data_IF_748925531087
#
_entry.id   IF_748925531087
#
_cell.length_a   1.000
_cell.length_b   1.000
_cell.length_c   1.000
_cell.angle_alpha   90.00
_cell.angle_beta   90.00
_cell.angle_gamma   90.00
#
_symmetry.space_group_name_H-M   'P 1'
#
loop_
_entity.id
_entity.type
_entity.pdbx_description
1 polymer ?
#
# COMPACT_ATOMS: atom_id res chain seq x y z
N UNK A 1 14.84 -14.22 14.86
CA UNK A 1 13.64 -13.96 15.12
C UNK A 1 12.60 -14.48 16.03
N UNK A 2 12.59 -15.46 16.27
CA UNK A 2 12.23 -16.21 16.97
C UNK A 2 12.49 -16.71 18.67
N UNK A 3 13.65 -16.61 18.79
CA UNK A 3 14.68 -16.51 20.03
C UNK A 3 14.58 -15.70 20.58
N UNK A 4 14.06 -14.28 19.83
CA UNK A 4 14.62 -12.82 20.36
C UNK A 4 12.58 -12.46 21.29
N UNK A 5 11.78 -12.40 20.71
CA UNK A 5 10.66 -12.87 20.83
C UNK A 5 10.32 -13.59 22.51
N UNK A 6 10.98 -14.75 22.48
CA UNK A 6 10.80 -15.86 23.21
C UNK A 6 11.77 -15.49 24.87
N UNK A 7 12.44 -14.30 24.33
CA UNK A 7 13.93 -13.99 25.78
C UNK A 7 12.73 -12.51 26.18
N UNK A 8 12.03 -11.84 25.28
CA UNK A 8 11.43 -10.33 25.64
C UNK A 8 9.95 -10.15 25.56
N UNK A 9 8.87 -11.24 25.22
CA UNK A 9 7.93 -11.25 25.02
C UNK A 9 7.39 -10.41 24.24
N UNK A 10 7.98 -9.24 23.05
CA UNK A 10 7.97 -8.10 22.42
C UNK A 10 7.41 -8.43 21.38
N UNK A 11 6.17 -8.43 20.33
CA UNK A 11 5.33 -8.39 19.27
C UNK A 11 6.47 -7.43 18.17
N UNK A 12 6.80 -7.81 17.41
CA UNK A 12 7.91 -7.48 15.97
C UNK A 12 6.78 -6.64 14.83
N UNK A 13 6.61 -5.26 14.91
CA UNK A 13 5.74 -4.26 13.81
C UNK A 13 6.57 -4.97 12.17
N UNK A 14 5.74 -5.44 11.44
CA UNK A 14 6.26 -5.78 9.94
C UNK A 14 6.07 -4.47 9.36
N UNK A 15 6.42 -4.56 8.18
CA UNK A 15 6.04 -3.09 7.28
C UNK A 15 6.59 -4.35 5.75
N UNK A 16 4.93 -3.82 5.25
CA UNK A 16 5.14 -4.60 3.79
C UNK A 16 5.15 -3.28 2.60
N UNK A 17 6.08 -3.88 1.81
CA UNK A 17 6.29 -3.09 0.65
C UNK A 17 6.00 -3.95 -0.59
N UNK A 18 5.20 -3.40 -1.25
CA UNK A 18 4.91 -3.38 -2.65
C UNK A 18 6.33 -2.84 -3.94
N UNK A 19 6.39 -3.77 -4.64
CA UNK A 19 7.79 -2.85 -5.34
C UNK A 19 7.61 -3.00 -6.90
N UNK A 20 8.15 -2.54 -7.77
CA UNK A 20 7.27 -2.22 -9.13
C UNK A 20 6.12 -2.33 -9.36
N UNK A 21 5.52 -1.21 -8.47
CA UNK A 21 4.13 -0.83 -8.69
C UNK A 21 4.06 0.27 -10.41
N UNK A 22 5.25 0.09 -11.09
CA UNK A 22 5.03 0.84 -12.41
C UNK A 22 5.15 -0.01 -13.13
N UNK A 23 5.42 -1.07 -13.10
CA UNK A 23 4.51 -2.58 -13.59
C UNK A 23 2.86 -2.76 -13.83
N UNK A 24 2.28 -1.62 -13.05
CA UNK A 24 0.58 -1.64 -13.59
C UNK A 24 0.42 -0.61 -14.87
N UNK A 25 -0.49 -1.05 -15.46
CA UNK A 25 -0.94 -0.18 -16.48
C UNK A 25 -1.00 1.19 -16.19
N UNK A 26 -0.44 1.89 -17.18
CA UNK A 26 -1.07 3.82 -16.94
C UNK A 26 -0.12 4.13 -16.20
N UNK A 27 0.59 3.54 -15.01
CA UNK A 27 1.54 4.16 -14.09
C UNK A 27 2.28 4.99 -14.83
N UNK A 28 3.28 5.13 -15.70
CA UNK A 28 3.81 6.03 -16.49
C UNK A 28 3.05 7.25 -16.76
N UNK A 29 2.02 7.10 -17.64
CA UNK A 29 0.93 7.65 -18.13
C UNK A 29 0.74 8.74 -16.54
N UNK A 30 0.70 8.06 -15.43
CA UNK A 30 -0.22 8.90 -14.78
C UNK A 30 0.85 9.64 -13.64
N UNK A 31 1.71 9.22 -14.08
CA UNK A 31 3.10 9.69 -12.94
C UNK A 31 4.43 10.19 -13.85
N UNK A 32 4.32 10.18 -14.94
CA UNK A 32 5.54 10.68 -15.74
C UNK A 32 5.56 11.81 -15.45
N UNK A 33 4.73 12.95 -15.04
CA UNK A 33 5.03 14.02 -15.03
C UNK A 33 5.07 14.74 -13.47
N UNK A 34 5.46 13.82 -12.56
CA UNK A 34 5.47 14.21 -11.44
C UNK A 34 7.08 14.92 -11.27
N UNK A 35 7.14 16.00 -10.48
CA UNK A 35 8.37 16.54 -9.76
C UNK A 35 9.50 16.25 -8.87
N UNK A 36 10.14 16.59 -8.87
CA UNK A 36 11.58 15.69 -7.36
C UNK A 36 10.08 15.23 -6.60
N UNK A 37 10.36 16.30 -5.99
CA UNK A 37 9.49 16.42 -4.20
C UNK A 37 8.11 15.28 -4.53
N UNK A 38 7.45 15.74 -5.59
CA UNK A 38 6.35 14.21 -5.55
C UNK A 38 6.70 12.97 -5.87
N UNK A 39 7.69 12.56 -6.22
CA UNK A 39 8.32 11.26 -6.75
C UNK A 39 9.24 11.06 -5.27
N UNK A 40 9.69 11.70 -4.27
CA UNK A 40 10.44 11.65 -3.05
C UNK A 40 9.16 11.23 -2.17
N UNK A 41 7.90 11.49 -2.34
CA UNK A 41 6.96 11.17 -1.17
C UNK A 41 6.48 9.43 -1.02
N UNK A 42 6.03 9.41 -0.24
CA UNK A 42 6.02 8.21 0.76
C UNK A 42 4.41 7.92 -0.34
N UNK A 43 4.48 6.60 -1.06
CA UNK A 43 3.31 6.07 -1.40
C UNK A 43 2.83 4.55 -0.33
N UNK A 44 1.67 4.93 0.18
CA UNK A 44 0.92 3.84 1.40
C UNK A 44 0.82 4.50 2.49
N UNK A 45 0.45 3.66 3.15
CA UNK A 45 0.08 3.91 4.98
C UNK A 45 0.46 3.11 5.74
N UNK A 46 0.71 3.64 6.98
CA UNK A 46 0.98 3.14 8.29
C UNK A 46 -0.52 2.51 8.99
N UNK A 47 -0.46 1.38 9.62
CA UNK A 47 -1.59 0.80 11.04
C UNK A 47 -1.16 1.47 12.01
N UNK A 48 -2.88 2.06 12.97
CA UNK A 48 -2.80 2.71 13.74
C UNK A 48 -2.30 1.53 14.92
N UNK A 49 -1.18 2.15 15.47
CA UNK A 49 0.03 1.26 16.59
C UNK A 49 -0.19 2.29 17.61
N UNK A 50 -0.40 1.12 19.12
CA UNK A 50 -0.48 2.44 19.90
C UNK A 50 0.77 1.81 20.87
N UNK A 51 2.24 2.58 21.16
CA UNK A 51 2.98 1.45 22.15
C UNK A 51 2.46 0.84 23.70
N UNK A 52 2.40 -0.40 23.85
CA UNK A 52 2.13 -1.05 25.32
C UNK A 52 0.68 -1.34 24.88
N UNK A 53 -0.12 -1.32 24.13
CA UNK A 53 -1.43 -2.23 23.84
C UNK A 53 -1.51 -3.31 23.03
N UNK A 54 -1.73 -3.67 23.47
CA UNK A 54 -1.98 -5.57 22.54
C UNK A 54 -2.68 -4.49 20.97
N UNK A 55 -2.08 -5.25 19.86
CA UNK A 55 -2.85 -4.63 18.75
C UNK A 55 -4.41 -5.35 18.87
N UNK A 56 -5.20 -4.96 18.74
CA UNK A 56 -6.57 -4.46 18.18
C UNK A 56 -6.78 -5.75 16.48
N UNK A 57 -6.52 -6.84 16.21
CA UNK A 57 -6.68 -7.75 15.61
C UNK A 57 -7.58 -6.73 14.41
N UNK A 58 -7.51 -5.72 14.20
CA UNK A 58 -8.51 -4.72 13.26
C UNK A 58 -7.85 -4.31 11.47
N UNK A 59 -6.89 -5.07 11.55
CA UNK A 59 -5.82 -4.74 10.62
C UNK A 59 -6.86 -4.75 9.26
N UNK A 60 -7.60 -6.18 9.14
CA UNK A 60 -8.62 -5.88 7.71
C UNK A 60 -9.16 -4.53 7.64
N UNK A 61 -10.26 -4.27 8.65
CA UNK A 61 -10.64 -2.85 8.72
C UNK A 61 -10.09 -1.66 8.21
N UNK A 62 -8.77 -1.76 9.22
CA UNK A 62 -7.81 -0.30 8.84
C UNK A 62 -7.16 -0.54 7.78
N UNK A 63 -7.05 -1.98 6.82
CA UNK A 63 -6.43 -2.08 5.50
C UNK A 63 -7.76 -1.66 4.65
N UNK A 64 -8.84 -1.54 4.63
CA UNK A 64 -9.90 -1.61 3.87
C UNK A 64 -10.08 -0.30 3.62
N UNK A 65 -9.76 0.40 4.70
CA UNK A 65 -10.09 1.97 5.11
C UNK A 65 -9.18 2.78 4.25
N UNK A 66 -7.64 2.29 4.97
CA UNK A 66 -6.74 3.15 4.11
C UNK A 66 -6.50 2.86 2.56
N UNK A 67 -6.73 1.98 2.64
CA UNK A 67 -6.72 1.58 0.87
C UNK A 67 -7.47 2.09 -0.13
N UNK A 68 -9.02 2.30 0.07
CA UNK A 68 -9.92 3.23 -0.16
C UNK A 68 -9.43 4.31 -0.26
N UNK A 69 -8.66 5.16 0.72
CA UNK A 69 -8.11 6.32 0.82
C UNK A 69 -7.11 6.55 -0.03
N UNK A 70 -6.54 5.69 -0.24
CA UNK A 70 -5.14 5.60 -1.60
C UNK A 70 -6.06 5.67 -3.42
N UNK A 71 -7.21 4.94 -3.38
CA UNK A 71 -8.10 4.96 -4.51
C UNK A 71 -8.63 6.25 -4.98
N UNK A 72 -9.07 6.49 -3.46
CA UNK A 72 -10.21 7.78 -3.48
C UNK A 72 -8.74 9.63 -4.23
N UNK A 73 -7.79 8.95 -3.51
CA UNK A 73 -6.44 10.24 -3.98
C UNK A 73 -6.67 9.82 -5.52
N UNK A 74 -5.94 8.73 -6.04
CA UNK A 74 -5.37 8.45 -7.25
C UNK A 74 -6.77 9.25 -8.22
N UNK A 75 -8.20 9.25 -7.57
CA UNK A 75 -9.31 9.46 -8.31
C UNK A 75 -9.40 10.90 -8.65
N UNK A 76 -9.35 11.69 -7.40
CA UNK A 76 -9.33 12.89 -7.24
C UNK A 76 -8.60 13.70 -8.29
N UNK A 77 -6.66 13.02 -8.04
CA UNK A 77 -5.94 13.37 -9.10
C UNK A 77 -6.20 13.27 -10.76
N UNK A 78 -6.89 12.07 -11.02
CA UNK A 78 -7.34 11.88 -12.46
C UNK A 78 -7.11 12.95 -13.30
N UNK A 79 -8.45 13.63 -13.08
CA UNK A 79 -9.06 14.71 -13.87
C UNK A 79 -7.68 15.96 -14.04
N UNK A 80 -6.82 16.32 -12.89
CA UNK A 80 -5.57 17.02 -13.73
C UNK A 80 -4.69 16.22 -14.23
N UNK A 81 -4.13 15.41 -14.22
CA UNK A 81 -3.77 14.05 -14.75
C UNK A 81 -3.97 14.27 -16.18
N UNK A 82 -5.38 14.08 -16.58
CA UNK A 82 -5.81 13.96 -17.87
C UNK A 82 -5.93 15.19 -18.73
N UNK A 83 -5.82 15.77 -18.05
CA UNK A 83 -6.29 17.66 -18.46
C UNK A 83 -4.55 17.96 -19.18
N UNK A 84 -3.92 17.91 -18.40
CA UNK A 84 -2.03 17.75 -18.49
C UNK A 84 -1.66 17.08 -19.68
N UNK A 85 -2.36 15.95 -20.45
CA UNK A 85 -1.59 14.75 -21.29
C UNK A 85 -2.60 15.36 -22.64
N UNK A 86 -1.40 15.35 -23.50
CA UNK A 86 -1.48 16.19 -24.81
C UNK A 86 -2.16 14.71 -25.41
N UNK A 87 -1.21 13.72 -25.56
CA UNK A 87 -1.52 12.60 -26.25
C UNK A 87 -2.92 11.66 -25.78
N UNK A 88 -3.67 11.68 -26.29
CA UNK A 88 -4.78 10.59 -26.34
C UNK A 88 -4.63 8.88 -25.93
N UNK A 89 -3.24 8.71 -26.36
CA UNK A 89 -3.08 7.03 -26.04
C UNK A 89 -2.72 7.46 -24.58
N UNK A 90 -1.67 8.36 -24.14
CA UNK A 90 -1.54 8.63 -22.84
C UNK A 90 -2.64 9.25 -21.85
N UNK A 91 -3.32 9.87 -22.06
CA UNK A 91 -4.48 10.09 -21.20
C UNK A 91 -5.66 8.65 -21.06
N UNK A 92 -5.82 8.00 -22.32
CA UNK A 92 -6.29 6.86 -22.12
C UNK A 92 -5.90 5.95 -20.93
N UNK A 93 -4.17 5.54 -21.13
CA UNK A 93 -3.32 5.39 -20.03
C UNK A 93 -3.98 5.60 -18.46
N UNK A 94 -3.96 6.81 -18.44
CA UNK A 94 -3.83 7.52 -17.17
C UNK A 94 -5.25 6.99 -16.28
N UNK A 95 -6.38 6.93 -17.26
CA UNK A 95 -7.16 6.71 -17.22
C UNK A 95 -7.40 5.28 -16.32
N UNK A 96 -6.49 4.17 -17.00
CA UNK A 96 -6.41 2.61 -16.73
C UNK A 96 -6.34 2.74 -15.29
N UNK A 97 -4.98 3.71 -14.81
CA UNK A 97 -3.77 3.55 -13.65
C UNK A 97 -5.02 2.98 -12.10
N UNK A 98 -5.85 4.30 -11.92
CA UNK A 98 -6.47 3.90 -10.69
C UNK A 98 -7.26 2.48 -10.67
N UNK A 99 -7.38 2.35 -11.77
CA UNK A 99 -8.65 0.73 -11.86
C UNK A 99 -7.51 -0.45 -11.85
N UNK A 100 -6.43 -0.53 -12.35
CA UNK A 100 -5.29 -1.31 -12.17
C UNK A 100 -4.49 -1.46 -10.89
N UNK A 101 -4.31 0.14 -10.06
CA UNK A 101 -3.97 -0.05 -8.82
C UNK A 101 -5.66 -0.77 -7.84
N UNK A 102 -6.43 -0.40 -7.72
CA UNK A 102 -7.58 -0.78 -7.27
C UNK A 102 -7.48 -2.47 -7.25
N UNK A 103 -7.20 -2.78 -8.71
CA UNK A 103 -6.92 -4.88 -8.99
C UNK A 103 -6.02 -5.33 -7.82
N UNK A 104 -5.21 -4.78 -7.27
CA UNK A 104 -4.29 -4.96 -6.44
C UNK A 104 -5.05 -5.47 -4.71
N UNK A 105 -6.05 -4.96 -4.55
CA UNK A 105 -6.70 -4.78 -3.33
C UNK A 105 -7.42 -6.15 -2.67
N UNK A 106 -7.49 -6.45 -3.45
CA UNK A 106 -8.59 -8.40 -3.24
C UNK A 106 -6.57 -9.45 -2.75
N UNK A 107 -5.78 -9.09 -3.80
CA UNK A 107 -4.51 -10.17 -3.08
C UNK A 107 -3.82 -9.57 -2.28
N UNK A 108 -3.66 -8.36 -2.18
CA UNK A 108 -3.29 -7.67 -1.14
C UNK A 108 -3.78 -7.94 0.36
N UNK A 109 -5.39 -7.87 0.61
CA UNK A 109 -6.08 -8.75 1.29
C UNK A 109 -5.32 -9.69 1.80
N UNK A 110 -5.61 -11.04 0.90
CA UNK A 110 -5.33 -12.30 0.82
C UNK A 110 -4.13 -12.32 1.44
N UNK A 111 -2.71 -11.58 0.84
CA UNK A 111 -1.13 -11.66 1.54
C UNK A 111 -1.21 -11.01 2.94
N UNK A 112 -1.66 -10.18 3.51
CA UNK A 112 -1.92 -9.57 4.93
C UNK A 112 -2.31 -10.36 5.65
N UNK A 113 -3.74 -11.41 5.33
CA UNK A 113 -4.32 -12.82 6.05
C UNK A 113 -3.20 -13.77 6.23
N UNK A 114 -2.49 -14.03 4.78
CA UNK A 114 -1.10 -15.05 5.82
C UNK A 114 -0.27 -14.37 6.05
N UNK A 115 -0.02 -13.62 6.41
CA UNK A 115 1.37 -12.67 7.33
C UNK A 115 0.92 -12.20 8.68
N UNK A 116 -0.16 -12.03 8.84
CA UNK A 116 -1.11 -11.42 9.79
C UNK A 116 -2.27 -12.51 10.87
N UNK A 117 -2.46 -13.65 10.19
CA UNK A 117 -3.58 -14.20 10.92
C UNK A 117 -2.43 -15.05 11.85
N UNK A 118 -3.33 -15.33 13.03
CA UNK A 118 -2.80 -15.92 14.62
C UNK A 118 -2.90 -17.23 13.52
N UNK A 119 -1.57 -17.89 13.58
CA UNK A 119 -1.64 -19.28 14.05
C UNK A 119 -1.52 -19.54 15.18
N UNK A 120 -2.02 -20.80 16.00
CA UNK A 120 -2.36 -20.46 17.18
C UNK A 120 -1.19 -21.13 18.20
N UNK A 121 -0.37 -21.17 17.17
CA UNK A 121 1.21 -21.70 18.01
C UNK A 121 2.64 -20.98 17.42
N UNK A 122 2.07 -19.62 16.93
CA UNK A 122 3.41 -18.98 15.92
C UNK A 122 3.21 -17.35 16.49
N UNK A 123 4.38 -16.62 17.04
CA UNK A 123 4.67 -15.49 16.94
C UNK A 123 3.84 -14.43 16.48
N UNK A 124 3.00 -13.99 16.79
CA UNK A 124 1.72 -12.69 16.15
C UNK A 124 2.54 -11.41 15.76
N UNK A 125 3.01 -11.30 14.23
CA UNK A 125 3.59 -10.67 13.73
C UNK A 125 2.46 -9.18 13.54
N UNK A 126 2.77 -8.13 14.01
CA UNK A 126 1.93 -6.80 13.79
C UNK A 126 2.08 -6.78 13.00
N UNK A 127 0.79 -6.02 11.68
CA UNK A 127 1.18 -5.08 10.70
C UNK A 127 1.76 -3.98 11.43
N UNK A 128 1.95 -2.89 10.31
CA UNK A 128 2.89 -1.92 10.71
C UNK A 128 2.66 -0.66 9.57
N UNK A 129 2.49 -1.00 8.50
CA UNK A 129 2.45 -0.37 7.06
C UNK A 129 2.48 -1.37 6.00
N UNK A 130 2.18 -0.38 5.04
CA UNK A 130 1.60 -0.92 3.72
C UNK A 130 2.37 0.28 2.71
N UNK A 131 3.65 -0.27 1.83
CA UNK A 131 4.20 1.30 1.20
C UNK A 131 4.19 0.41 -0.31
N UNK A 132 4.11 1.47 -1.63
CA UNK A 132 4.41 1.38 -2.45
C UNK A 132 5.71 2.08 -3.46
N UNK A 133 6.41 0.98 -4.14
CA UNK A 133 7.71 1.59 -4.72
C UNK A 133 7.74 1.22 -6.23
N UNK A 134 8.18 2.42 -6.74
CA UNK A 134 8.10 1.77 -8.60
C UNK A 134 10.40 1.09 -8.12
N UNK A 135 10.01 0.48 -9.16
CA UNK A 135 11.73 -0.27 -9.89
C UNK A 135 13.08 0.46 -10.35
N UNK A 136 12.19 1.75 -11.02
CA UNK A 136 13.32 2.53 -11.59
C UNK A 136 13.65 3.98 -10.94
#
# INVERSE_FOLDING_TARGET
MVELHQQTGIHFPVCVMVTKTDLLKGFMSFYGNLSKPQRDAIWGFTFPWEPGKPHKDDWHRSFSERFQQLEQRLQQQLADVMAGERYLTQRADSFLFPQEFSSLRPLLNEYLDVVFSRHQDEIAWSARGLFFTSGT
#
